data_IF_855128005705
#
_entry.id   IF_855128005705
#
_cell.length_a   1.000
_cell.length_b   1.000
_cell.length_c   1.000
_cell.angle_alpha   90.00
_cell.angle_beta   90.00
_cell.angle_gamma   90.00
#
_symmetry.space_group_name_H-M   'P 1'
#
loop_
_entity.id
_entity.type
_entity.pdbx_description
1 polymer ?
#
# COMPACT_ATOMS: atom_id res chain seq x y z
N UNK A 1 -40.38 15.19 -2.25
CA UNK A 1 -40.15 14.20 -0.84
C UNK A 1 -40.99 13.19 -0.91
N UNK A 2 -41.71 12.83 -2.21
CA UNK A 2 -42.24 11.36 -2.03
C UNK A 2 -41.43 10.81 -3.12
N UNK A 3 -41.17 11.50 -4.37
CA UNK A 3 -40.17 10.75 -5.01
C UNK A 3 -38.84 9.73 -4.75
N UNK A 4 -37.99 10.86 -4.12
CA UNK A 4 -36.51 10.49 -3.40
C UNK A 4 -37.26 9.19 -2.34
N UNK A 5 -38.40 8.74 -1.63
CA UNK A 5 -38.33 7.67 -1.01
C UNK A 5 -38.84 6.97 -1.70
N UNK A 6 -39.54 7.09 -2.73
CA UNK A 6 -40.02 5.62 -4.17
C UNK A 6 -38.35 4.90 -4.82
N UNK A 7 -37.80 5.98 -4.88
CA UNK A 7 -36.66 5.79 -5.56
C UNK A 7 -35.84 4.65 -4.84
N UNK A 8 -35.36 5.36 -3.19
CA UNK A 8 -34.90 4.38 -2.08
C UNK A 8 -35.66 3.12 -1.70
N UNK A 9 -36.61 3.12 -1.72
CA UNK A 9 -37.35 1.54 -1.74
C UNK A 9 -36.98 0.68 -2.71
N UNK A 10 -37.28 1.34 -3.86
CA UNK A 10 -36.88 0.63 -4.86
C UNK A 10 -35.32 0.01 -5.33
N UNK A 11 -34.38 0.80 -4.69
CA UNK A 11 -33.18 0.55 -4.33
C UNK A 11 -32.86 -1.11 -3.45
N UNK A 12 -33.29 -0.40 -2.32
CA UNK A 12 -33.31 -1.51 -1.53
C UNK A 12 -34.13 -2.62 -1.51
N UNK A 13 -35.36 -2.73 -2.12
CA UNK A 13 -35.94 -3.87 -2.84
C UNK A 13 -35.28 -4.83 -3.86
N UNK A 14 -34.63 -3.82 -4.52
CA UNK A 14 -33.49 -4.66 -5.17
C UNK A 14 -32.25 -5.50 -5.04
N UNK A 15 -31.64 -5.07 -4.01
CA UNK A 15 -30.64 -4.84 -3.31
C UNK A 15 -30.63 -6.16 -2.04
N UNK A 16 -31.78 -5.79 -1.22
CA UNK A 16 -31.99 -6.57 0.02
C UNK A 16 -31.29 -7.92 -0.06
N UNK A 17 -31.30 -8.59 -1.13
CA UNK A 17 -30.40 -10.33 -0.74
C UNK A 17 -29.20 -10.51 -1.36
N UNK A 18 -28.31 -9.13 -1.61
CA UNK A 18 -27.02 -9.37 -1.81
C UNK A 18 -26.11 -9.29 -0.63
N UNK A 19 -25.54 -10.14 -0.48
CA UNK A 19 -24.16 -10.14 0.69
C UNK A 19 -23.18 -11.04 0.22
N UNK A 20 -22.06 -10.71 1.11
CA UNK A 20 -20.80 -10.90 1.34
C UNK A 20 -20.41 -12.80 1.97
N UNK A 21 -19.60 -13.44 0.67
CA UNK A 21 -20.16 -14.93 1.52
C UNK A 21 -19.06 -15.04 2.27
N UNK A 22 -18.30 -16.37 2.96
CA UNK A 22 -17.12 -16.72 3.69
C UNK A 22 -16.11 -16.87 2.13
N UNK A 23 -16.65 -17.36 1.70
CA UNK A 23 -15.20 -17.47 0.31
C UNK A 23 -14.86 -15.68 -0.18
N UNK A 24 -15.45 -14.83 0.32
CA UNK A 24 -15.18 -13.27 -0.61
C UNK A 24 -15.81 -12.88 -1.52
N UNK A 25 -16.60 -13.48 -2.23
CA UNK A 25 -17.44 -13.48 -3.17
C UNK A 25 -18.61 -12.75 -2.52
N UNK A 26 -19.28 -11.70 -3.52
CA UNK A 26 -20.58 -11.37 -3.64
C UNK A 26 -21.94 -11.98 -3.77
N UNK A 27 -22.84 -12.73 -3.61
CA UNK A 27 -23.77 -13.58 -4.42
C UNK A 27 -25.04 -12.63 -3.83
N UNK A 28 -25.96 -13.20 -4.55
CA UNK A 28 -27.77 -13.04 -4.25
C UNK A 28 -27.96 -14.43 -3.37
N UNK A 29 -29.45 -14.19 -3.02
CA UNK A 29 -30.47 -15.06 -2.88
C UNK A 29 -30.36 -16.75 -3.33
N UNK A 30 -30.23 -16.29 -4.44
CA UNK A 30 -30.17 -17.63 -5.62
C UNK A 30 -28.73 -18.02 -5.21
N UNK A 31 -27.66 -17.54 -5.62
CA UNK A 31 -26.19 -17.84 -5.26
C UNK A 31 -25.90 -17.32 -6.24
N UNK A 32 -26.28 -16.74 -7.19
CA UNK A 32 -25.34 -16.04 -8.41
C UNK A 32 -24.19 -15.14 -7.76
N UNK A 33 -23.48 -15.03 -8.29
CA UNK A 33 -21.89 -13.93 -8.37
C UNK A 33 -22.07 -13.00 -8.76
N UNK A 34 -22.37 -11.53 -8.36
CA UNK A 34 -22.51 -10.10 -8.69
C UNK A 34 -21.41 -9.63 -8.58
N UNK A 35 -20.20 -9.83 -7.83
CA UNK A 35 -19.05 -9.41 -7.63
C UNK A 35 -17.79 -10.69 -7.39
N UNK A 36 -16.68 -10.76 -8.03
CA UNK A 36 -15.56 -11.75 -7.23
C UNK A 36 -14.92 -11.18 -6.03
N UNK A 37 -14.69 -10.76 -5.66
CA UNK A 37 -14.43 -9.54 -4.33
C UNK A 37 -15.79 -8.52 -4.09
N UNK A 38 -15.57 -8.65 -2.98
CA UNK A 38 -16.85 -7.06 -2.00
C UNK A 38 -15.62 -5.54 -3.05
N UNK A 39 -15.98 -4.89 -3.41
CA UNK A 39 -15.33 -3.38 -3.76
C UNK A 39 -14.33 -3.44 -4.95
N UNK A 40 -14.04 -4.81 -5.42
CA UNK A 40 -13.12 -5.14 -6.49
C UNK A 40 -11.25 -5.40 -5.14
N UNK A 41 -11.83 -5.14 -4.00
CA UNK A 41 -10.81 -4.79 -3.57
C UNK A 41 -10.47 -5.55 -2.18
N UNK A 42 -12.02 -6.15 -1.07
CA UNK A 42 -11.86 -6.65 -0.23
C UNK A 42 -12.19 -5.76 0.67
N UNK A 43 -12.13 -4.70 0.91
CA UNK A 43 -12.30 -3.78 2.01
C UNK A 43 -13.88 -2.95 2.35
N UNK A 44 -13.53 -3.15 3.43
CA UNK A 44 -15.22 -2.19 3.93
C UNK A 44 -14.68 -1.05 3.81
N UNK A 45 -15.83 0.27 3.69
CA UNK A 45 -16.01 1.14 2.74
C UNK A 45 -15.78 2.28 4.38
N UNK A 46 -15.91 1.54 5.61
CA UNK A 46 -15.56 2.26 7.28
C UNK A 46 -14.36 2.51 7.50
N UNK A 47 -13.11 1.70 6.89
CA UNK A 47 -11.85 1.79 7.20
C UNK A 47 -11.19 2.54 5.77
N UNK A 48 -11.74 3.02 4.89
CA UNK A 48 -11.33 2.81 3.65
C UNK A 48 -11.21 5.26 4.13
N UNK A 49 -9.87 5.75 3.34
CA UNK A 49 -9.54 6.64 3.58
C UNK A 49 -8.95 7.14 2.28
N UNK A 50 -8.68 9.04 1.95
CA UNK A 50 -8.25 9.22 1.01
C UNK A 50 -6.65 9.83 1.26
N UNK A 51 -6.22 8.96 0.18
CA UNK A 51 -4.50 8.98 0.17
C UNK A 51 -3.85 9.64 -0.78
N UNK A 52 -3.08 10.16 -0.83
CA UNK A 52 -2.13 10.44 -1.83
C UNK A 52 -1.44 10.14 -2.54
N UNK A 53 -1.10 9.33 -3.73
CA UNK A 53 0.10 8.55 -4.66
C UNK A 53 1.10 9.87 -4.77
N UNK A 54 2.21 9.95 -3.88
CA UNK A 54 3.23 10.72 -4.56
C UNK A 54 4.29 10.72 -5.81
N UNK A 55 3.95 9.36 -5.72
CA UNK A 55 4.96 9.10 -7.28
C UNK A 55 4.21 9.02 -8.44
N UNK A 56 2.42 9.52 -8.98
CA UNK A 56 2.46 9.97 -9.51
C UNK A 56 2.84 11.04 -10.61
N UNK A 57 2.54 12.35 -9.55
CA UNK A 57 2.99 13.39 -9.87
C UNK A 57 4.12 13.91 -9.96
N UNK A 58 5.05 13.24 -9.62
CA UNK A 58 6.96 13.54 -9.26
C UNK A 58 6.81 13.96 -10.83
N UNK A 59 7.96 14.84 -11.09
CA UNK A 59 9.37 15.11 -12.13
C UNK A 59 9.92 13.97 -11.90
N UNK A 60 10.57 12.99 -13.30
CA UNK A 60 11.62 12.30 -13.56
C UNK A 60 12.97 12.79 -12.37
N UNK A 61 13.44 14.29 -12.34
CA UNK A 61 14.45 14.59 -11.45
C UNK A 61 14.28 14.62 -9.95
N UNK A 62 12.55 14.65 -9.79
CA UNK A 62 12.25 14.80 -8.32
C UNK A 62 12.16 13.14 -7.75
N UNK A 63 11.87 12.21 -8.79
CA UNK A 63 11.63 10.92 -8.48
C UNK A 63 13.36 10.63 -8.18
N UNK A 64 14.05 10.41 -8.72
CA UNK A 64 15.28 10.08 -8.96
C UNK A 64 15.79 10.56 -7.74
N UNK A 65 15.72 11.67 -7.61
CA UNK A 65 16.49 12.51 -6.19
C UNK A 65 15.78 11.86 -4.78
N UNK A 66 14.70 11.20 -4.63
CA UNK A 66 13.55 10.63 -3.40
C UNK A 66 13.57 9.19 -3.53
N UNK A 67 14.06 8.37 -4.93
CA UNK A 67 14.13 6.83 -4.69
C UNK A 67 15.39 6.25 -5.41
N UNK A 68 16.31 6.76 -5.80
CA UNK A 68 16.99 6.61 -6.32
C UNK A 68 18.69 6.77 -5.38
N UNK A 69 19.33 5.79 -5.67
CA UNK A 69 20.40 5.96 -4.36
C UNK A 69 22.10 6.98 -5.53
N UNK A 70 22.88 7.75 -4.88
CA UNK A 70 23.83 8.36 -5.90
C UNK A 70 24.80 7.46 -5.48
N UNK A 71 25.25 6.07 -5.81
CA UNK A 71 26.22 4.86 -5.49
C UNK A 71 27.47 5.31 -5.76
N UNK A 72 27.36 5.56 -7.17
CA UNK A 72 28.33 5.80 -8.71
C UNK A 72 29.28 7.35 -8.57
N UNK A 73 28.36 8.39 -7.01
CA UNK A 73 29.30 9.70 -6.92
C UNK A 73 30.56 9.30 -5.90
N UNK A 74 31.89 9.66 -6.41
CA UNK A 74 32.44 9.41 -5.17
C UNK A 74 32.52 10.94 -3.64
N UNK A 75 31.89 11.39 -4.14
CA UNK A 75 31.47 12.38 -2.98
C UNK A 75 30.18 12.69 -2.22
N UNK A 76 29.39 10.98 -2.38
CA UNK A 76 27.99 10.39 -2.10
C UNK A 76 28.99 10.36 -0.37
N UNK A 77 28.25 11.32 0.37
CA UNK A 77 27.86 10.80 2.00
C UNK A 77 26.84 11.42 2.45
N UNK A 78 25.79 10.23 2.60
CA UNK A 78 24.29 10.31 3.32
C UNK A 78 24.66 10.96 4.69
N UNK A 79 23.77 12.14 4.84
CA UNK A 79 23.56 12.45 6.28
C UNK A 79 22.45 11.62 7.13
N UNK A 80 21.85 10.73 6.12
CA UNK A 80 20.67 9.82 6.72
C UNK A 80 20.89 8.30 7.12
N UNK A 81 22.08 8.16 6.55
CA UNK A 81 22.59 6.18 7.35
C UNK A 81 23.95 6.75 7.41
N UNK A 82 24.84 5.60 8.57
CA UNK A 82 25.93 5.50 9.12
C UNK A 82 26.88 5.48 7.88
N UNK A 83 27.75 5.37 8.18
CA UNK A 83 29.29 5.43 6.50
C UNK A 83 29.71 3.69 6.33
N UNK A 84 29.25 2.85 7.75
CA UNK A 84 29.38 1.57 7.59
C UNK A 84 28.55 1.10 6.50
N UNK A 85 27.24 1.22 6.46
CA UNK A 85 25.92 0.97 5.46
C UNK A 85 26.01 1.45 4.08
N UNK A 86 26.61 3.23 4.15
CA UNK A 86 26.98 3.47 2.90
C UNK A 86 27.75 3.09 2.26
N UNK A 87 29.22 2.38 2.52
CA UNK A 87 30.80 1.76 2.31
C UNK A 87 30.26 0.26 1.81
N UNK A 88 29.27 -0.36 2.56
CA UNK A 88 28.60 -1.91 2.30
C UNK A 88 28.23 -1.46 0.80
N UNK A 89 27.06 -0.60 0.92
CA UNK A 89 26.56 -0.38 -0.53
C UNK A 89 27.74 0.17 -2.09
N UNK A 90 28.46 0.50 -1.34
CA UNK A 90 29.62 0.91 -2.61
C UNK A 90 30.61 -0.37 -3.10
N UNK A 91 30.81 -1.28 -2.23
CA UNK A 91 31.42 -2.50 -1.84
C UNK A 91 30.35 -3.66 -2.04
N UNK A 92 29.46 -3.51 -2.06
CA UNK A 92 28.40 -5.24 -2.51
C UNK A 92 27.88 -5.16 -3.63
N UNK A 93 28.11 -5.61 -4.47
CA UNK A 93 27.37 -5.29 -5.96
C UNK A 93 25.65 -5.76 -5.63
N UNK A 94 25.40 -7.09 -4.82
CA UNK A 94 24.52 -7.63 -4.69
C UNK A 94 23.32 -6.75 -4.21
N UNK A 95 23.92 -6.03 -3.45
CA UNK A 95 23.22 -4.98 -2.56
C UNK A 95 22.39 -3.97 -4.02
N UNK A 96 23.60 -3.17 -4.80
CA UNK A 96 23.50 -2.33 -6.14
C UNK A 96 22.43 -3.36 -6.82
N UNK A 97 22.49 -4.48 -7.16
CA UNK A 97 21.25 -4.92 -8.05
C UNK A 97 20.12 -5.22 -7.26
N UNK A 98 19.72 -4.84 -5.90
CA UNK A 98 18.65 -4.83 -5.22
C UNK A 98 18.09 -4.27 -5.28
N UNK A 99 19.21 -2.37 -5.23
CA UNK A 99 18.19 -1.10 -4.98
C UNK A 99 17.81 -0.58 -6.54
N UNK A 100 18.27 -1.22 -7.51
CA UNK A 100 18.33 -1.07 -8.91
C UNK A 100 16.99 -1.47 -9.18
N UNK A 101 16.57 -3.00 -8.83
CA UNK A 101 15.87 -3.41 -9.13
C UNK A 101 14.43 -2.95 -7.99
N UNK A 102 14.30 -2.41 -7.36
CA UNK A 102 13.61 -1.69 -6.25
C UNK A 102 13.23 -0.40 -6.76
N UNK A 103 14.15 0.64 -7.40
CA UNK A 103 14.02 1.31 -8.13
C UNK A 103 12.84 1.26 -9.84
N UNK A 104 13.64 0.34 -10.23
CA UNK A 104 12.86 -0.14 -11.81
C UNK A 104 11.45 -0.39 -11.03
N UNK A 105 11.20 -1.29 -10.58
CA UNK A 105 9.73 -1.93 -9.89
C UNK A 105 9.27 -0.32 -9.87
N UNK A 106 9.24 0.31 -9.21
CA UNK A 106 8.63 1.56 -8.71
C UNK A 106 8.67 2.32 -9.80
N UNK A 107 9.52 2.73 -11.27
CA UNK A 107 9.42 2.89 -12.31
C UNK A 107 8.15 2.41 -13.14
N UNK A 108 7.69 0.91 -12.90
CA UNK A 108 6.75 0.26 -13.75
C UNK A 108 5.29 0.53 -12.93
N UNK A 109 5.50 0.53 -11.71
CA UNK A 109 4.42 0.82 -10.99
C UNK A 109 3.73 2.47 -11.59
N UNK A 110 4.89 3.53 -11.73
CA UNK A 110 4.25 4.93 -11.85
C UNK A 110 3.55 4.81 -13.59
N UNK A 111 4.36 3.79 -14.69
CA UNK A 111 3.99 4.05 -15.54
C UNK A 111 2.51 2.84 -15.47
N UNK A 112 2.41 2.17 -15.06
CA UNK A 112 1.02 1.10 -14.87
C UNK A 112 -0.21 2.41 -14.25
N UNK A 113 0.31 3.01 -13.58
CA UNK A 113 -0.77 4.10 -12.70
C UNK A 113 -0.78 5.29 -13.74
N UNK A 114 0.04 5.33 -14.61
CA UNK A 114 -0.15 6.38 -15.53
C UNK A 114 -0.82 6.29 -17.04
N UNK A 115 -0.85 5.08 -17.20
CA UNK A 115 -1.31 4.27 -18.60
C UNK A 115 -2.46 3.93 -17.98
N UNK A 116 -3.02 3.31 -17.34
CA UNK A 116 -4.61 2.01 -16.72
C UNK A 116 -5.22 2.61 -15.85
N UNK A 117 -4.65 3.05 -14.66
CA UNK A 117 -5.26 3.63 -13.86
C UNK A 117 -5.81 4.94 -13.46
N UNK A 118 -4.81 5.66 -13.48
CA UNK A 118 -5.24 6.95 -13.00
C UNK A 118 -5.04 7.70 -14.41
N UNK A 119 -5.68 8.09 -15.46
CA UNK A 119 -5.68 8.68 -16.86
C UNK A 119 -6.13 9.60 -16.68
N UNK A 120 -7.09 10.22 -15.65
CA UNK A 120 -7.25 12.01 -15.37
C UNK A 120 -6.43 12.51 -14.77
N UNK A 121 -4.93 11.94 -13.94
CA UNK A 121 -3.83 12.48 -13.37
C UNK A 121 -4.70 12.78 -11.91
N UNK A 122 -5.69 12.32 -11.33
CA UNK A 122 -6.34 12.17 -9.94
C UNK A 122 -4.68 11.43 -9.12
N UNK A 123 -4.91 12.56 -8.13
CA UNK A 123 -3.60 11.84 -7.34
C UNK A 123 -4.09 11.54 -6.12
N UNK A 124 -5.64 11.73 -5.63
CA UNK A 124 -6.01 11.14 -4.25
C UNK A 124 -7.14 9.81 -4.42
N UNK A 125 -6.70 8.96 -3.94
CA UNK A 125 -7.20 7.79 -4.36
C UNK A 125 -7.39 7.22 -2.87
N UNK A 126 -8.49 6.52 -2.46
CA UNK A 126 -9.69 5.86 -1.23
C UNK A 126 -9.49 4.37 -1.75
N UNK A 127 -8.16 4.13 0.16
CA UNK A 127 -7.31 3.18 0.26
C UNK A 127 -7.53 2.88 1.71
N UNK A 128 -7.63 1.59 2.08
CA UNK A 128 -7.50 1.32 3.48
C UNK A 128 -5.75 1.66 4.15
N UNK A 129 -5.83 1.74 5.37
CA UNK A 129 -4.63 2.29 6.08
C UNK A 129 -4.09 3.56 6.21
N UNK A 130 -3.93 4.75 6.67
CA UNK A 130 -3.64 6.39 6.21
C UNK A 130 -1.74 5.60 7.10
N UNK A 131 -1.44 5.17 5.92
CA UNK A 131 0.49 5.38 5.93
C UNK A 131 0.95 6.32 6.95
N UNK A 132 0.90 7.88 6.04
CA UNK A 132 1.38 8.82 6.10
C UNK A 132 1.33 9.32 8.07
N UNK A 133 -0.54 8.82 8.56
CA UNK A 133 -0.51 8.68 9.98
C UNK A 133 0.46 8.11 10.76
N UNK A 134 0.73 6.41 10.19
CA UNK A 134 1.36 5.60 10.99
C UNK A 134 2.68 6.22 11.36
N UNK A 135 3.03 6.43 9.79
CA UNK A 135 4.71 7.15 9.93
C UNK A 135 4.86 8.34 11.19
N UNK A 136 3.49 9.19 11.04
CA UNK A 136 3.83 10.43 11.91
C UNK A 136 3.73 10.23 13.65
N UNK A 137 2.68 9.15 13.69
CA UNK A 137 2.72 8.62 15.00
C UNK A 137 3.36 7.61 15.67
N UNK A 138 4.19 6.66 15.06
CA UNK A 138 5.60 6.15 15.24
C UNK A 138 6.52 7.26 15.29
N UNK A 139 6.79 8.33 14.82
CA UNK A 139 7.75 9.28 15.01
C UNK A 139 7.58 10.20 16.38
N UNK A 140 6.31 10.28 16.54
CA UNK A 140 6.05 10.60 18.23
C UNK A 140 6.01 9.93 19.37
N UNK A 141 5.63 8.27 18.86
CA UNK A 141 5.80 7.53 19.89
C UNK A 141 7.34 7.47 20.66
N UNK A 142 8.40 7.40 19.22
CA UNK A 142 9.72 6.76 19.31
C UNK A 142 10.45 8.19 19.79
N UNK A 143 9.85 8.99 19.69
CA UNK A 143 10.37 10.32 19.77
C UNK A 143 11.83 10.90 19.16
N UNK A 144 11.22 10.39 17.87
CA UNK A 144 12.31 10.38 16.40
C UNK A 144 13.10 12.08 16.00
N UNK A 145 14.01 11.48 15.90
CA UNK A 145 15.04 13.35 16.14
C UNK A 145 15.68 13.20 14.53
N UNK A 146 14.87 14.06 13.54
CA UNK A 146 14.94 14.13 12.42
C UNK A 146 16.09 14.43 11.57
N UNK A 147 17.33 15.07 12.57
CA UNK A 147 18.70 15.72 12.38
C UNK A 147 19.42 14.41 12.50
N UNK A 148 19.11 13.33 13.47
CA UNK A 148 20.12 12.31 13.64
C UNK A 148 20.10 11.26 12.62
N UNK A 149 21.05 10.07 12.29
CA UNK A 149 21.11 9.08 11.19
C UNK A 149 20.32 7.94 12.12
N UNK A 150 19.40 6.80 10.82
CA UNK A 150 18.83 6.07 11.69
C UNK A 150 19.74 5.15 11.09
N UNK A 151 19.45 3.88 12.25
CA UNK A 151 20.01 3.25 12.67
C UNK A 151 20.20 1.50 12.22
N UNK A 152 19.27 1.59 10.98
CA UNK A 152 18.86 0.63 10.43
C UNK A 152 19.06 0.90 8.85
N UNK A 153 19.37 -0.69 8.71
CA UNK A 153 20.20 -0.82 7.29
C UNK A 153 18.73 -1.32 6.12
N UNK A 154 19.62 -0.24 4.67
CA UNK A 154 18.57 -0.16 3.79
C UNK A 154 18.36 -1.55 3.45
N UNK A 155 19.35 -2.60 3.17
CA UNK A 155 18.31 -4.27 2.75
C UNK A 155 17.62 -4.35 3.89
N UNK A 156 17.22 -4.25 5.27
CA UNK A 156 16.72 -4.71 5.87
C UNK A 156 14.76 -4.05 5.65
N UNK A 157 15.25 -3.30 5.57
CA UNK A 157 14.11 -2.14 5.00
C UNK A 157 13.19 -2.99 3.79
N UNK A 158 14.45 -3.46 2.82
CA UNK A 158 13.55 -4.16 1.42
C UNK A 158 12.98 -5.50 1.77
N UNK A 159 13.96 -6.21 2.53
CA UNK A 159 12.88 -7.55 2.81
C UNK A 159 12.15 -7.58 3.75
N UNK A 160 11.57 -6.43 4.76
CA UNK A 160 10.43 -6.28 5.66
C UNK A 160 9.46 -5.93 4.72
N UNK A 161 9.46 -5.60 3.91
CA UNK A 161 8.25 -4.50 3.17
C UNK A 161 8.19 -5.84 2.21
N UNK A 162 8.82 -6.58 1.26
CA UNK A 162 8.64 -7.71 0.40
C UNK A 162 7.71 -8.44 1.54
N UNK A 163 8.64 -8.75 2.71
CA UNK A 163 7.97 -10.55 3.12
C UNK A 163 6.31 -9.35 3.73
N UNK A 164 6.24 -7.92 4.14
CA UNK A 164 4.98 -7.37 5.01
C UNK A 164 3.75 -7.89 3.37
N UNK A 165 4.44 -7.81 2.23
CA UNK A 165 3.41 -8.01 0.71
C UNK A 165 2.94 -9.47 0.60
N UNK A 166 3.67 -10.37 1.46
CA UNK A 166 3.69 -11.46 1.04
C UNK A 166 2.33 -12.19 2.37
N UNK A 167 1.95 -11.47 3.48
CA UNK A 167 1.32 -11.03 4.60
C UNK A 167 -0.08 -10.73 4.29
N UNK A 168 0.13 -9.72 3.66
CA UNK A 168 -0.93 -9.20 3.41
C UNK A 168 -1.84 -9.82 2.35
N UNK A 169 -2.61 -10.81 2.42
CA UNK A 169 -3.47 -11.84 1.67
C UNK A 169 -4.69 -11.24 2.38
N UNK A 170 -5.79 -10.84 1.14
CA UNK A 170 -7.04 -10.98 0.85
C UNK A 170 -8.11 -12.23 0.13
N UNK A 171 -7.49 -12.50 -0.84
CA UNK A 171 -7.74 -13.96 -1.10
C UNK A 171 -7.05 -15.30 -0.61
N UNK A 172 -8.21 -16.24 -0.11
CA UNK A 172 -6.82 -17.47 0.63
C UNK A 172 -6.97 -18.25 -0.27
N UNK A 173 -5.77 -18.43 -1.17
CA UNK A 173 -5.64 -19.96 -1.82
C UNK A 173 -4.27 -20.02 -2.74
N UNK A 174 -3.35 -20.89 -3.09
CA UNK A 174 -2.58 -21.04 -3.95
C UNK A 174 -2.77 -21.75 -5.06
N UNK A 175 -3.73 -21.69 -5.97
CA UNK A 175 -3.99 -21.92 -7.22
C UNK A 175 -3.94 -20.67 -8.02
N UNK A 176 -3.67 -20.65 -9.93
CA UNK A 176 -3.09 -20.06 -10.36
C UNK A 176 -4.12 -18.77 -10.41
N UNK A 177 -5.42 -19.12 -10.15
CA UNK A 177 -6.53 -18.10 -10.25
C UNK A 177 -6.50 -17.06 -9.33
N UNK A 178 -6.16 -17.61 -7.81
CA UNK A 178 -6.54 -17.11 -6.43
C UNK A 178 -5.31 -16.43 -6.22
N UNK A 179 -3.90 -16.83 -6.92
CA UNK A 179 -2.33 -15.71 -6.98
C UNK A 179 -2.84 -14.32 -7.77
N UNK A 180 -3.48 -14.56 -8.84
CA UNK A 180 -3.41 -13.43 -10.29
C UNK A 180 -4.94 -12.58 -9.40
N UNK A 181 -6.02 -13.12 -8.96
CA UNK A 181 -6.71 -12.37 -8.10
C UNK A 181 -6.65 -11.55 -6.60
N UNK A 182 -5.28 -12.33 -6.24
CA UNK A 182 -4.92 -11.36 -4.53
C UNK A 182 -3.80 -10.85 -5.47
N UNK A 183 -2.82 -10.80 -6.67
CA UNK A 183 -2.37 -9.61 -7.15
C UNK A 183 -3.13 -8.69 -7.21
N UNK A 184 -4.21 -8.82 -8.02
CA UNK A 184 -5.34 -7.97 -8.63
C UNK A 184 -6.09 -7.06 -7.22
N UNK A 185 -6.45 -7.41 -6.29
CA UNK A 185 -7.25 -7.16 -5.18
C UNK A 185 -6.18 -6.09 -4.49
N UNK A 186 -4.69 -6.82 -4.34
CA UNK A 186 -3.90 -5.62 -3.48
C UNK A 186 -2.99 -4.84 -4.23
N UNK A 187 -3.17 -4.67 -5.67
CA UNK A 187 -2.38 -4.13 -6.63
C UNK A 187 -2.03 -2.90 -6.46
N UNK A 188 -3.15 -1.58 -6.02
CA UNK A 188 -3.04 -0.25 -5.62
C UNK A 188 -2.16 -0.04 -4.52
N UNK A 189 -2.65 -0.87 -3.35
CA UNK A 189 -1.79 -0.66 -2.04
C UNK A 189 -0.64 -1.19 -1.62
N UNK A 190 -0.39 -2.23 -2.33
CA UNK A 190 1.16 -2.33 -2.77
C UNK A 190 1.83 -1.40 -3.21
N UNK A 191 1.42 -0.91 -4.52
CA UNK A 191 2.19 0.39 -5.17
C UNK A 191 1.95 1.70 -3.91
N UNK A 192 1.38 1.64 -3.04
CA UNK A 192 1.12 2.78 -2.34
C UNK A 192 2.36 2.30 -1.36
N UNK A 193 2.08 1.54 -0.66
CA UNK A 193 3.53 1.02 0.41
C UNK A 193 4.72 0.96 -0.46
N UNK A 194 4.86 0.30 -1.20
CA UNK A 194 6.29 0.77 -1.94
C UNK A 194 6.60 2.04 -2.17
N UNK A 195 6.28 2.47 -2.40
CA UNK A 195 6.33 3.89 -2.99
C UNK A 195 6.16 5.21 -1.81
N UNK A 196 5.43 4.59 -0.26
CA UNK A 196 5.58 5.61 0.56
C UNK A 196 6.92 4.34 1.16
N UNK A 197 7.24 3.83 1.86
CA UNK A 197 7.97 2.87 2.40
C UNK A 197 9.39 2.22 1.64
N UNK A 198 9.63 3.20 0.19
CA UNK A 198 10.98 2.75 -0.50
C UNK A 198 11.88 3.43 0.43
N UNK A 199 13.34 2.56 0.43
CA UNK A 199 14.45 2.10 1.10
C UNK A 199 15.01 4.02 1.51
N UNK A 200 15.15 4.54 0.50
CA UNK A 200 15.67 5.93 0.59
C UNK A 200 14.69 7.06 1.16
N UNK A 201 13.74 7.03 1.16
CA UNK A 201 12.50 7.69 1.91
C UNK A 201 12.21 7.46 2.83
N UNK A 202 12.21 6.15 3.53
CA UNK A 202 12.62 5.41 4.77
C UNK A 202 13.39 6.46 5.98
N UNK A 203 15.05 6.29 5.61
CA UNK A 203 16.46 6.77 5.87
C UNK A 203 15.93 8.18 6.12
N UNK A 204 16.08 8.78 4.29
CA UNK A 204 15.63 10.38 4.41
C UNK A 204 14.76 11.13 5.23
N UNK A 205 13.49 10.96 4.66
CA UNK A 205 12.61 11.32 4.91
C UNK A 205 11.65 11.38 6.55
N UNK A 206 11.77 9.85 6.25
CA UNK A 206 11.26 9.75 7.63
C UNK A 206 11.79 9.50 8.60
N UNK A 207 13.11 9.46 8.74
CA UNK A 207 14.23 9.14 9.85
C UNK A 207 13.89 7.66 10.60
N UNK A 208 13.64 6.80 10.14
CA UNK A 208 12.72 5.95 11.37
C UNK A 208 14.07 5.01 12.01
N UNK A 209 13.94 4.64 13.17
CA UNK A 209 14.70 3.67 13.44
C UNK A 209 14.07 1.89 13.42
N UNK A 210 14.71 1.09 13.71
CA UNK A 210 14.22 -0.11 13.67
C UNK A 210 13.22 -0.73 14.50
N UNK A 211 13.56 -0.12 15.55
CA UNK A 211 11.82 -0.18 16.60
C UNK A 211 10.35 0.34 16.13
N UNK A 212 10.66 1.71 15.59
CA UNK A 212 9.81 2.81 15.38
C UNK A 212 9.34 1.73 13.82
N UNK A 213 9.94 1.62 12.93
CA UNK A 213 9.63 0.56 11.78
C UNK A 213 9.11 -0.54 12.19
N UNK A 214 9.41 -1.44 12.97
CA UNK A 214 8.76 -2.54 12.89
C UNK A 214 7.60 -2.54 13.92
N UNK A 215 7.34 -1.21 14.71
CA UNK A 215 5.58 -1.35 14.98
C UNK A 215 5.20 -0.76 13.70
N UNK A 216 5.36 0.33 13.25
CA UNK A 216 4.93 0.78 11.81
C UNK A 216 3.97 -0.70 10.98
N UNK A 217 5.52 -1.47 10.62
CA UNK A 217 4.88 -2.05 9.75
C UNK A 217 3.96 -3.77 10.53
N UNK A 218 4.02 -3.78 11.86
CA UNK A 218 2.87 -4.45 12.92
C UNK A 218 1.46 -4.01 12.89
N UNK A 219 1.63 -3.02 13.01
CA UNK A 219 -0.05 -1.65 12.94
C UNK A 219 -0.14 -1.59 11.25
N UNK A 220 0.78 -1.86 10.26
CA UNK A 220 -0.23 -2.04 8.88
C UNK A 220 -0.79 -3.33 9.03
N UNK A 221 0.18 -4.24 9.15
CA UNK A 221 -0.84 -5.75 9.35
C UNK A 221 -1.81 -5.78 9.63
N UNK A 222 -1.93 -5.28 11.25
CA UNK A 222 -3.02 -5.40 12.26
C UNK A 222 -4.26 -4.32 11.43
N UNK A 223 -3.83 -3.40 11.04
CA UNK A 223 -5.23 -2.54 10.47
C UNK A 223 -5.66 -2.97 9.44
N UNK A 224 -5.41 -3.44 8.51
CA UNK A 224 -5.07 -4.00 7.11
C UNK A 224 -6.23 -5.30 7.34
N UNK A 225 -5.88 -6.21 8.09
CA UNK A 225 -6.55 -7.60 8.55
C UNK A 225 -8.25 -6.64 9.19
N UNK A 226 -8.44 -6.08 10.02
CA UNK A 226 -9.43 -5.31 10.69
C UNK A 226 -10.13 -4.56 9.65
N UNK A 227 -9.61 -4.35 8.44
CA UNK A 227 -10.32 -3.32 6.86
C UNK A 227 -10.79 -4.49 5.99
N UNK A 228 -10.51 -5.66 6.50
CA UNK A 228 -11.31 -6.51 5.76
C UNK A 228 -12.94 -6.79 5.56
N UNK A 229 -13.57 -6.78 4.54
CA UNK A 229 -15.24 -6.81 5.07
C UNK A 229 -15.65 -8.32 5.48
N UNK A 230 -16.67 -8.11 6.63
CA UNK A 230 -17.02 -9.41 7.16
C UNK A 230 -17.47 -10.31 6.20
N UNK A 231 -17.39 -11.45 6.53
CA UNK A 231 -18.18 -12.07 5.89
C UNK A 231 -19.78 -12.09 6.55
N UNK A 232 -21.11 -12.10 5.26
CA UNK A 232 -22.26 -12.23 6.35
C UNK A 232 -22.79 -10.98 6.17
N UNK A 233 -22.15 -9.89 5.96
CA UNK A 233 -22.55 -8.31 5.59
C UNK A 233 -23.28 -8.06 4.28
N UNK A 234 -24.65 -7.80 5.08
CA UNK A 234 -25.60 -6.83 3.74
C UNK A 234 -25.52 -5.97 3.50
N UNK A 235 -24.20 -6.22 2.14
CA UNK A 235 -23.94 -5.02 1.72
C UNK A 235 -24.70 -4.54 0.78
N UNK A 236 -25.91 -4.65 0.23
CA UNK A 236 -26.85 -4.75 -0.92
C UNK A 236 -28.11 -3.23 -0.07
N UNK A 237 -28.05 -3.90 1.09
CA UNK A 237 -28.92 -2.78 1.72
C UNK A 237 -28.03 -1.41 2.17
N UNK A 238 -26.79 -1.36 2.16
CA UNK A 238 -25.80 -0.83 2.37
C UNK A 238 -25.28 0.37 1.66
N UNK A 239 -25.47 -0.12 0.23
CA UNK A 239 -25.22 0.56 -1.18
C UNK A 239 -26.14 1.15 -1.89
N UNK A 240 -27.84 0.93 -0.89
CA UNK A 240 -29.30 1.44 -1.47
C UNK A 240 -29.74 2.47 -1.00
#
# INVERSE_FOLDING_TARGET
TSETGYIQRRLVKAMEDIMVKYDGTVRNSLGDVIQFLYGEDGMDAVWIESQKLESLKMKGMEFDRAFRYEIDDENWNPNYMFREHAEDLKTIQEFRNVFDAEVQKLEADRNQLGTEIASTGDSFWSMPVNLKRLIWNAQKTFKIDLRRSSDMHPMEIVETVDKLQERLKVVPGDDLISMEAQKNATLLFNILLRSTFASKRVLNEYRLSREAFDWVIGEIESRFLQSLVSPGEMIGCIAA
#
